data_IF_685897405826
#
_entry.id   IF_685897405826
#
_cell.length_a   1.000
_cell.length_b   1.000
_cell.length_c   1.000
_cell.angle_alpha   90.00
_cell.angle_beta   90.00
_cell.angle_gamma   90.00
#
_symmetry.space_group_name_H-M   'P 1'
#
loop_
_entity.id
_entity.type
_entity.pdbx_description
1 polymer ?
#
# COMPACT_ATOMS: atom_id res chain seq x y z
N UNK A 1 0.67 -6.06 14.64
CA UNK A 1 0.22 -4.92 13.43
C UNK A 1 -0.33 -6.22 12.63
N UNK A 2 -2.09 -5.38 12.76
CA UNK A 2 -2.86 -5.73 11.89
C UNK A 2 -3.00 -5.97 10.53
N UNK A 3 -2.88 -7.16 9.44
CA UNK A 3 -3.04 -6.80 7.90
C UNK A 3 -4.79 -7.21 7.75
N UNK A 4 -5.45 -6.45 6.98
CA UNK A 4 -6.65 -7.00 6.83
C UNK A 4 -6.72 -6.36 5.36
N UNK A 5 -7.32 -7.36 4.40
CA UNK A 5 -7.21 -7.55 2.85
C UNK A 5 -8.98 -7.68 2.61
N UNK A 6 -9.67 -6.84 1.80
CA UNK A 6 -10.76 -6.63 1.20
C UNK A 6 -10.80 -6.59 -0.30
N UNK A 7 -10.57 -7.98 -1.17
CA UNK A 7 -10.40 -7.82 -2.65
C UNK A 7 -11.93 -8.17 -3.04
N UNK A 8 -13.13 -7.26 -3.37
CA UNK A 8 -14.43 -7.89 -2.94
C UNK A 8 -14.70 -8.90 -3.84
N UNK A 9 -15.29 -10.00 -3.08
CA UNK A 9 -15.83 -11.38 -3.50
C UNK A 9 -14.49 -12.43 -3.81
N UNK A 10 -13.11 -11.50 -4.31
CA UNK A 10 -12.28 -12.91 -4.31
C UNK A 10 -11.31 -13.35 -3.44
N UNK A 11 -10.77 -12.33 -2.22
CA UNK A 11 -10.21 -12.74 -0.98
C UNK A 11 -10.71 -11.66 0.07
N UNK A 12 -11.20 -12.49 0.85
CA UNK A 12 -11.36 -11.68 2.43
C UNK A 12 -10.32 -12.23 3.76
N UNK A 13 -9.90 -11.47 4.25
CA UNK A 13 -9.05 -12.16 5.33
C UNK A 13 -8.37 -10.93 5.86
N UNK A 14 -7.75 -11.30 7.48
CA UNK A 14 -7.09 -10.46 9.08
C UNK A 14 -5.88 -11.36 9.17
N UNK A 15 -5.12 -11.08 8.98
CA UNK A 15 -4.01 -11.44 9.09
C UNK A 15 -3.08 -10.63 10.75
N UNK A 16 -2.91 -10.94 12.22
CA UNK A 16 -2.27 -10.64 13.14
C UNK A 16 -0.93 -10.85 12.80
N UNK A 17 0.18 -10.03 11.80
CA UNK A 17 1.33 -9.94 12.26
C UNK A 17 2.17 -9.96 13.33
N UNK A 18 2.96 -10.30 13.99
CA UNK A 18 3.53 -11.06 15.04
C UNK A 18 5.14 -10.42 15.02
N UNK A 19 6.13 -10.39 15.77
CA UNK A 19 7.77 -10.39 15.30
C UNK A 19 8.00 -11.33 14.50
N UNK A 20 7.47 -12.74 14.19
CA UNK A 20 7.69 -14.19 13.15
C UNK A 20 6.33 -14.79 12.82
N UNK A 21 5.99 -14.13 11.82
CA UNK A 21 4.51 -14.85 11.34
C UNK A 21 4.63 -15.65 10.01
N UNK A 22 4.69 -16.80 10.41
CA UNK A 22 5.03 -17.95 9.17
C UNK A 22 3.85 -18.36 8.57
N UNK A 23 3.85 -18.05 7.23
CA UNK A 23 2.52 -17.84 6.09
C UNK A 23 2.55 -19.42 5.45
N UNK A 24 2.14 -20.56 5.81
CA UNK A 24 2.38 -22.03 5.28
C UNK A 24 1.02 -22.39 4.26
N UNK A 25 0.91 -23.40 3.18
CA UNK A 25 0.41 -24.18 2.73
C UNK A 25 0.55 -23.95 1.58
N UNK A 26 -0.35 -25.04 0.39
CA UNK A 26 0.26 -25.95 -0.50
C UNK A 26 0.92 -25.05 -1.28
N UNK A 27 1.10 -25.24 -2.69
CA UNK A 27 1.78 -24.23 -3.84
C UNK A 27 0.78 -24.15 -4.61
N UNK A 28 0.33 -22.91 -4.70
CA UNK A 28 -0.47 -21.95 -6.16
C UNK A 28 -1.81 -21.35 -5.24
N UNK A 29 -1.51 -21.39 -3.35
CA UNK A 29 -2.42 -20.69 -2.64
C UNK A 29 -2.59 -19.41 -2.30
N UNK A 30 -1.83 -18.72 -2.93
CA UNK A 30 -1.98 -17.24 -2.82
C UNK A 30 -1.23 -16.30 -2.19
N UNK A 31 0.02 -17.41 -1.25
CA UNK A 31 0.83 -16.90 -0.33
C UNK A 31 1.89 -15.82 -0.56
N UNK A 32 2.62 -15.56 -1.85
CA UNK A 32 3.24 -14.63 -2.45
C UNK A 32 2.25 -13.77 -2.89
N UNK A 33 1.25 -13.65 -3.23
CA UNK A 33 0.31 -12.87 -3.41
C UNK A 33 -0.09 -11.64 -2.17
N UNK A 34 -0.31 -12.38 -0.70
CA UNK A 34 -0.48 -11.94 0.45
C UNK A 34 0.92 -10.95 0.77
N UNK A 35 1.80 -11.69 0.66
CA UNK A 35 3.42 -11.05 1.05
C UNK A 35 3.43 -9.71 0.22
N UNK A 36 2.98 -10.28 -1.71
CA UNK A 36 3.74 -9.09 -2.23
C UNK A 36 2.12 -7.66 -1.98
N UNK A 37 1.49 -8.07 -1.67
CA UNK A 37 0.32 -7.10 -1.02
C UNK A 37 0.27 -6.13 0.06
N UNK A 38 1.45 -6.78 1.30
CA UNK A 38 1.90 -6.27 2.59
C UNK A 38 2.85 -5.34 1.93
N UNK A 39 3.75 -5.76 1.45
CA UNK A 39 5.16 -5.14 0.71
C UNK A 39 4.42 -3.75 0.01
N UNK A 40 3.94 -4.18 -1.04
CA UNK A 40 3.25 -3.14 -1.59
C UNK A 40 2.68 -1.66 -0.64
N UNK A 41 1.88 -2.16 0.32
CA UNK A 41 1.24 -1.56 1.24
C UNK A 41 1.74 -0.80 2.13
N UNK A 42 2.85 -1.37 2.29
CA UNK A 42 4.25 -1.06 3.27
C UNK A 42 5.14 -0.26 3.10
N UNK A 43 5.03 0.08 1.50
CA UNK A 43 6.03 0.86 1.11
C UNK A 43 5.04 2.01 0.45
N UNK A 44 3.98 1.84 0.30
CA UNK A 44 3.18 3.12 -0.42
C UNK A 44 2.83 3.99 0.99
N UNK A 45 2.85 3.11 2.06
CA UNK A 45 2.91 4.19 3.67
C UNK A 45 4.05 4.66 4.09
N UNK A 46 4.50 4.23 3.23
CA UNK A 46 6.41 4.72 4.00
C UNK A 46 6.37 6.10 2.59
N UNK A 47 6.75 5.57 1.54
CA UNK A 47 7.61 7.02 0.83
C UNK A 47 6.13 7.53 -0.42
N UNK A 48 5.01 7.42 -0.17
CA UNK A 48 3.81 7.53 -1.10
C UNK A 48 4.03 7.68 -2.33
N UNK A 49 4.68 6.80 -2.49
CA UNK A 49 4.51 6.15 -4.18
C UNK A 49 3.49 5.18 -4.13
N UNK A 50 2.76 4.99 -5.41
CA UNK A 50 1.69 3.18 -5.55
C UNK A 50 2.80 2.70 -6.15
N UNK A 51 3.24 1.25 -5.85
CA UNK A 51 3.95 0.38 -6.73
C UNK A 51 2.93 -0.02 -7.77
N UNK A 52 3.80 0.00 -9.00
CA UNK A 52 3.21 -0.81 -10.39
C UNK A 52 2.35 -2.03 -10.02
N UNK A 53 3.12 -2.81 -9.16
CA UNK A 53 2.98 -3.91 -9.16
C UNK A 53 1.04 -4.10 -8.18
N UNK A 54 0.89 -3.14 -7.65
CA UNK A 54 -0.22 -2.80 -6.24
C UNK A 54 -1.19 -2.84 -7.24
N UNK A 55 -1.16 -2.22 -8.62
CA UNK A 55 -2.20 -1.54 -9.11
C UNK A 55 -2.24 -3.06 -10.03
N UNK A 56 -1.61 -3.53 -10.79
CA UNK A 56 -1.35 -4.83 -11.68
C UNK A 56 -2.12 -6.24 -10.78
N UNK A 57 -1.70 -6.03 -9.37
CA UNK A 57 -2.15 -7.07 -9.09
C UNK A 57 -4.17 -7.04 -8.60
N UNK A 58 -4.94 -5.73 -8.31
CA UNK A 58 -6.02 -5.21 -8.24
C UNK A 58 -6.50 -5.40 -9.47
N UNK A 59 -6.19 -4.96 -10.49
CA UNK A 59 -6.45 -5.02 -12.01
C UNK A 59 -6.80 -6.82 -12.16
N UNK A 60 -6.10 -7.26 -11.91
CA UNK A 60 -5.83 -8.99 -12.31
C UNK A 60 -7.46 -9.54 -11.47
N UNK A 61 -7.37 -9.24 -10.29
CA UNK A 61 -8.86 -9.73 -9.93
C UNK A 61 -10.34 -9.65 -9.71
N UNK A 62 -10.38 -8.06 -11.47
CA UNK A 62 -11.32 -7.79 -11.81
C UNK A 62 -12.25 -7.05 -11.21
N UNK A 63 -11.65 -6.22 -9.64
CA UNK A 63 -13.30 -5.97 -8.34
C UNK A 63 -12.96 -4.51 -9.03
N UNK A 64 -14.32 -4.30 -8.40
CA UNK A 64 -14.84 -2.83 -8.74
C UNK A 64 -13.94 -1.89 -7.65
N UNK A 65 -13.68 -2.09 -6.82
CA UNK A 65 -12.84 -1.44 -5.61
C UNK A 65 -12.29 -2.78 -4.74
N UNK A 66 -11.07 -2.57 -4.57
CA UNK A 66 -10.18 -3.03 -3.51
C UNK A 66 -9.65 -2.14 -2.10
N UNK A 67 -9.91 -2.67 -1.18
CA UNK A 67 -9.44 -2.11 0.36
C UNK A 67 -8.81 -2.71 0.86
N UNK A 68 -7.34 -2.58 1.52
CA UNK A 68 -6.36 -3.11 2.05
C UNK A 68 -5.75 -2.08 2.99
N UNK A 69 -5.95 -2.45 4.58
CA UNK A 69 -5.54 -1.78 5.47
C UNK A 69 -4.39 -2.62 6.46
N UNK A 70 -3.35 -1.75 6.46
CA UNK A 70 -2.22 -2.51 7.48
C UNK A 70 -2.48 -1.21 8.70
N UNK A 71 -2.64 -2.07 9.98
CA UNK A 71 -2.67 -1.18 11.32
C UNK A 71 -3.83 0.14 10.90
N UNK A 72 -3.93 1.51 11.00
CA UNK A 72 -4.38 1.95 10.73
C UNK A 72 -4.38 2.95 9.49
N UNK A 73 -3.48 2.35 8.60
CA UNK A 73 -3.24 2.69 7.20
C UNK A 73 -4.30 1.89 6.03
N UNK A 74 -5.34 2.77 5.64
CA UNK A 74 -5.65 2.30 4.52
C UNK A 74 -5.74 2.73 2.88
N UNK A 75 -5.64 1.60 2.24
CA UNK A 75 -5.60 1.98 0.81
C UNK A 75 -6.69 1.56 0.16
N UNK A 76 -7.43 2.53 -0.62
CA UNK A 76 -9.05 1.88 -0.89
C UNK A 76 -8.47 2.06 -2.74
N UNK A 77 -8.39 1.18 -3.76
CA UNK A 77 -8.30 1.33 -4.89
C UNK A 77 -9.49 1.25 -5.72
N UNK A 78 -9.80 1.50 -6.53
CA UNK A 78 -10.86 1.58 -7.44
C UNK A 78 -10.25 1.05 -8.99
N UNK A 79 -11.18 0.44 -9.60
CA UNK A 79 -11.24 0.61 -11.04
C UNK A 79 -12.10 1.38 -11.84
N UNK A 80 -11.15 2.37 -11.81
CA UNK A 80 -11.01 3.25 -13.40
C UNK A 80 -10.16 3.71 -14.33
N UNK A 81 -10.71 3.96 -15.76
CA UNK A 81 -10.10 3.69 -16.96
C UNK A 81 -8.22 3.68 -16.86
N UNK A 82 -8.25 4.52 -15.75
CA UNK A 82 -6.56 4.61 -15.10
C UNK A 82 -7.11 4.48 -13.62
N UNK A 83 -6.60 3.27 -13.19
CA UNK A 83 -6.20 2.57 -11.75
C UNK A 83 -5.50 3.68 -10.69
N UNK A 84 -6.80 3.73 -9.86
CA UNK A 84 -5.96 5.05 -8.71
C UNK A 84 -6.51 4.19 -7.22
N UNK A 85 -4.99 4.38 -6.50
CA UNK A 85 -4.88 3.79 -5.37
C UNK A 85 -4.72 4.95 -4.45
N UNK A 86 -5.94 5.73 -3.45
CA UNK A 86 -5.85 6.61 -2.31
C UNK A 86 -5.81 6.16 -0.87
N UNK A 87 -5.01 6.77 0.08
CA UNK A 87 -4.95 6.23 1.13
C UNK A 87 -5.64 7.75 2.15
N UNK A 88 -6.57 7.28 2.64
CA UNK A 88 -7.53 7.81 3.83
C UNK A 88 -6.41 8.66 4.84
N UNK A 89 -5.14 8.21 5.09
CA UNK A 89 -4.94 8.58 6.24
C UNK A 89 -4.03 10.13 6.41
N UNK A 90 -5.11 11.00 5.96
CA UNK A 90 -4.29 12.48 5.89
C UNK A 90 -4.05 13.10 6.95
N UNK A 91 -4.14 12.55 8.23
CA UNK A 91 -4.30 13.76 9.50
C UNK A 91 -3.11 13.66 10.35
N UNK A 92 -1.69 12.89 10.14
CA UNK A 92 -0.84 13.26 11.23
C UNK A 92 0.69 13.26 10.58
N UNK A 93 1.27 13.75 8.85
CA UNK A 93 2.35 13.44 9.02
C UNK A 93 3.26 14.45 7.81
N UNK A 94 2.07 15.47 7.87
CA UNK A 94 2.47 16.87 6.72
C UNK A 94 2.99 18.19 7.21
N UNK A 95 3.19 18.19 8.48
CA UNK A 95 4.66 19.50 9.27
C UNK A 95 5.53 19.45 9.15
N UNK A 96 6.32 18.23 9.57
CA UNK A 96 7.58 18.10 9.60
C UNK A 96 8.16 17.75 8.21
N UNK A 97 7.50 17.18 7.11
CA UNK A 97 8.72 16.78 5.76
C UNK A 97 8.64 17.97 4.83
N UNK A 98 7.55 18.71 4.46
CA UNK A 98 7.31 20.24 3.98
C UNK A 98 8.29 21.31 4.53
N UNK A 99 8.88 21.27 5.42
CA UNK A 99 9.62 22.46 5.58
C UNK A 99 11.46 21.98 5.23
N UNK A 100 11.79 20.82 4.86
CA UNK A 100 13.12 20.30 4.51
C UNK A 100 13.16 20.24 3.47
N UNK A 101 11.95 19.88 2.10
CA UNK A 101 12.61 19.54 0.98
C UNK A 101 12.64 21.21 0.40
N UNK A 102 11.79 21.87 0.92
CA UNK A 102 12.14 23.30 0.07
C UNK A 102 13.45 23.92 -0.14
N UNK A 103 14.34 23.73 1.18
CA UNK A 103 15.63 24.32 1.58
C UNK A 103 16.45 23.41 0.71
N UNK A 104 16.28 21.97 0.66
CA UNK A 104 17.43 21.16 0.10
C UNK A 104 17.23 21.90 -1.43
N UNK A 105 16.39 21.61 -1.88
CA UNK A 105 16.12 22.47 -3.65
C UNK A 105 16.77 24.45 -3.67
N UNK A 106 16.83 24.84 -2.72
CA UNK A 106 17.02 26.15 -2.63
C UNK A 106 18.92 26.12 -2.78
N UNK A 107 19.62 25.26 -2.13
CA UNK A 107 20.54 25.40 -2.07
C UNK A 107 21.57 24.39 -2.99
N UNK A 108 20.55 23.24 -3.99
CA UNK A 108 21.39 22.84 -5.20
C UNK A 108 21.32 23.56 -6.23
N UNK A 109 20.37 24.80 -6.10
CA UNK A 109 20.17 25.50 -7.08
C UNK A 109 21.39 26.88 -7.33
N UNK A 110 21.89 27.17 -6.26
CA UNK A 110 22.84 27.77 -5.92
C UNK A 110 23.77 27.56 -6.51
N UNK A 111 24.19 26.42 -7.10
CA UNK A 111 25.62 24.83 -7.16
C UNK A 111 25.63 25.35 -9.20
N UNK A 112 25.04 26.16 -9.78
CA UNK A 112 24.83 26.22 -10.33
C UNK A 112 24.47 27.69 -11.30
#
# INVERSE_FOLDING_TARGET
MKFKIDLSNFVTGEIEIKNITLIMGMPRTGKTTILRLLYDVTYYAKNEVVPAELLSIINAFDTSSAEITLDNFTVTCTKEEEASCKSEDRVRRNEAVFSNSHEIRKEFAKLY
#
